data_IF_596460373639
#
_entry.id   IF_596460373639
#
_cell.length_a   1.000
_cell.length_b   1.000
_cell.length_c   1.000
_cell.angle_alpha   90.00
_cell.angle_beta   90.00
_cell.angle_gamma   90.00
#
_symmetry.space_group_name_H-M   'P 1'
#
loop_
_entity.id
_entity.type
_entity.pdbx_description
1 polymer ?
#
# COMPACT_ATOMS: atom_id res chain seq x y z
N UNK A 1 13.01 18.38 5.48
CA UNK A 1 13.15 17.03 5.48
C UNK A 1 12.34 16.15 4.46
N UNK A 2 13.75 15.38 3.39
CA UNK A 2 12.73 14.38 3.09
C UNK A 2 13.32 13.27 3.44
N UNK A 3 11.34 12.67 3.40
CA UNK A 3 11.78 10.91 3.88
C UNK A 3 11.99 10.17 2.81
N UNK A 4 12.98 9.34 3.24
CA UNK A 4 12.91 7.81 2.27
C UNK A 4 12.60 6.97 3.25
N UNK A 5 11.95 5.91 2.17
CA UNK A 5 11.50 4.66 3.02
C UNK A 5 11.85 3.19 2.41
N UNK A 6 12.37 2.70 3.39
CA UNK A 6 13.55 1.24 3.18
C UNK A 6 12.72 0.55 3.41
N UNK A 7 12.25 -0.92 2.37
CA UNK A 7 11.84 -2.13 2.78
C UNK A 7 12.44 -2.88 3.61
N UNK A 8 11.70 -3.15 4.57
CA UNK A 8 12.20 -4.41 5.75
C UNK A 8 10.76 -5.55 5.93
N UNK A 9 11.65 -6.74 6.03
CA UNK A 9 10.83 -8.05 6.56
C UNK A 9 10.34 -8.26 7.95
N UNK A 10 10.72 -7.56 8.92
CA UNK A 10 10.92 -7.71 10.01
C UNK A 10 9.91 -6.53 10.85
N UNK A 11 9.03 -6.63 12.03
CA UNK A 11 8.74 -5.54 12.31
C UNK A 11 9.04 -5.50 13.54
N UNK A 12 9.82 -4.03 13.56
CA UNK A 12 11.17 -4.15 15.12
C UNK A 12 9.86 -4.06 16.08
N UNK A 13 10.60 -4.54 17.68
CA UNK A 13 9.66 -4.08 18.84
C UNK A 13 9.60 -2.57 18.99
N UNK A 14 8.36 -2.19 19.11
CA UNK A 14 8.17 -0.82 19.14
C UNK A 14 8.22 -0.35 20.17
N UNK A 15 8.38 -0.84 21.45
CA UNK A 15 8.75 -0.12 23.07
C UNK A 15 10.30 -0.31 23.14
N UNK A 16 11.39 -0.49 22.31
CA UNK A 16 12.71 -0.50 22.07
C UNK A 16 13.53 1.03 21.74
N UNK A 17 13.64 1.82 22.05
CA UNK A 17 13.85 3.70 21.55
C UNK A 17 14.77 3.55 20.43
N UNK A 18 15.83 2.16 20.51
CA UNK A 18 16.58 2.11 19.55
C UNK A 18 16.38 1.68 18.05
N UNK A 19 14.42 0.83 18.41
CA UNK A 19 14.00 0.43 16.79
C UNK A 19 13.57 1.30 15.83
N UNK A 20 14.12 0.49 14.37
CA UNK A 20 13.87 1.87 13.26
C UNK A 20 12.16 2.05 13.36
N UNK A 21 11.87 3.28 13.50
CA UNK A 21 10.05 3.89 12.88
C UNK A 21 10.07 3.27 11.56
N UNK A 22 8.44 2.17 11.80
CA UNK A 22 8.20 1.30 10.50
C UNK A 22 7.08 1.27 10.09
N UNK A 23 7.02 2.10 9.11
CA UNK A 23 5.87 2.34 8.21
C UNK A 23 5.34 1.11 7.48
N UNK A 24 4.00 0.37 8.29
CA UNK A 24 3.77 -1.08 7.83
C UNK A 24 3.17 -0.55 6.00
N UNK A 25 4.05 -1.37 5.36
CA UNK A 25 3.63 -1.68 3.46
C UNK A 25 2.44 -2.71 3.45
N UNK A 26 1.76 -2.78 4.55
CA UNK A 26 0.99 -4.31 4.41
C UNK A 26 1.49 -5.54 4.89
N UNK A 27 0.93 -6.53 4.84
CA UNK A 27 1.54 -7.35 4.39
C UNK A 27 3.26 -7.79 5.25
N UNK A 28 3.39 -8.08 6.19
CA UNK A 28 4.29 -8.51 7.06
C UNK A 28 5.91 -7.08 6.59
N UNK A 29 5.21 -6.45 5.79
CA UNK A 29 6.41 -5.67 5.44
C UNK A 29 6.54 -3.93 6.24
N UNK A 30 7.32 -3.77 6.14
CA UNK A 30 7.87 -2.46 6.63
C UNK A 30 8.16 -1.44 5.65
N UNK A 31 8.52 -0.41 6.20
CA UNK A 31 9.33 0.30 5.46
C UNK A 31 10.17 1.36 6.06
N UNK A 32 11.25 1.35 6.59
CA UNK A 32 12.07 2.28 7.78
C UNK A 32 11.94 3.70 7.11
N UNK A 33 11.69 4.77 8.10
CA UNK A 33 11.77 5.88 7.43
C UNK A 33 12.68 6.48 7.42
N UNK A 34 13.15 7.28 6.89
CA UNK A 34 14.74 7.97 7.17
C UNK A 34 14.61 9.46 6.91
N UNK A 35 15.62 10.05 7.89
CA UNK A 35 16.02 11.46 7.43
C UNK A 35 17.51 11.36 7.07
N UNK A 36 17.08 11.64 5.83
CA UNK A 36 18.18 11.97 4.91
C UNK A 36 18.97 10.34 4.83
N UNK A 37 20.23 9.88 5.40
CA UNK A 37 20.79 8.83 4.96
C UNK A 37 20.35 7.80 6.52
N UNK A 38 19.97 8.91 7.54
CA UNK A 38 19.78 8.34 9.09
C UNK A 38 18.66 7.43 8.95
N UNK A 39 18.55 6.40 9.06
CA UNK A 39 17.16 5.67 9.81
C UNK A 39 16.36 6.56 11.49
N UNK A 40 15.47 6.78 11.17
CA UNK A 40 14.77 7.33 12.75
C UNK A 40 14.05 6.28 13.37
N UNK A 41 14.64 6.40 14.52
CA UNK A 41 14.31 5.60 15.69
C UNK A 41 13.42 5.75 16.43
N UNK A 42 12.05 5.45 17.04
CA UNK A 42 11.37 5.37 17.94
C UNK A 42 11.85 6.63 19.04
N UNK A 43 13.09 6.74 19.70
CA UNK A 43 14.00 7.27 20.46
C UNK A 43 14.04 8.87 20.09
N UNK A 44 13.77 8.80 18.82
CA UNK A 44 13.91 10.01 17.86
C UNK A 44 12.64 10.87 17.73
N UNK A 45 11.78 10.39 18.23
CA UNK A 45 10.37 10.93 17.82
C UNK A 45 10.27 12.31 18.61
N UNK A 46 10.68 11.93 19.75
CA UNK A 46 10.54 13.30 20.94
C UNK A 46 11.61 14.56 20.40
N UNK A 47 12.84 14.20 19.68
CA UNK A 47 13.73 15.75 19.23
C UNK A 47 13.46 15.94 18.31
N UNK A 48 12.64 14.88 17.45
CA UNK A 48 12.23 15.48 16.15
C UNK A 48 10.72 16.13 16.08
N UNK A 49 10.40 16.23 17.36
CA UNK A 49 8.93 16.86 17.70
C UNK A 49 7.93 16.15 16.86
N UNK A 50 7.75 14.99 16.46
CA UNK A 50 6.92 14.27 15.68
C UNK A 50 6.27 13.19 15.98
N UNK A 51 5.28 12.32 15.21
CA UNK A 51 4.58 11.20 15.90
C UNK A 51 4.92 10.29 14.39
N UNK A 52 4.71 8.68 15.12
CA UNK A 52 4.59 7.59 14.24
C UNK A 52 3.38 7.77 13.13
N UNK A 53 2.39 8.43 13.31
CA UNK A 53 1.53 8.58 12.83
C UNK A 53 1.30 9.54 11.73
N UNK A 54 2.12 10.87 12.13
CA UNK A 54 2.92 12.11 11.18
C UNK A 54 3.95 11.34 10.02
N UNK A 55 4.75 10.84 10.57
CA UNK A 55 5.20 10.03 10.09
C UNK A 55 4.82 9.32 8.98
N UNK A 56 4.03 8.20 9.35
CA UNK A 56 3.00 7.36 8.40
C UNK A 56 2.23 8.30 7.02
N UNK A 57 1.77 9.64 7.89
CA UNK A 57 0.91 10.52 6.81
C UNK A 57 1.97 11.03 5.62
N UNK A 58 2.84 11.58 6.39
CA UNK A 58 3.95 11.71 5.39
C UNK A 58 4.67 10.90 3.95
N UNK A 59 4.88 9.58 4.77
CA UNK A 59 5.30 8.70 4.01
C UNK A 59 4.34 8.36 2.98
N UNK A 60 2.86 8.16 3.39
CA UNK A 60 2.21 8.00 2.22
C UNK A 60 1.40 9.02 1.58
N UNK A 61 1.59 10.70 2.15
CA UNK A 61 1.88 11.58 1.00
C UNK A 61 3.11 11.75 -0.28
N UNK A 62 4.47 11.15 0.02
CA UNK A 62 5.19 10.88 -0.61
C UNK A 62 5.47 9.64 -1.77
N UNK A 63 4.69 8.57 -1.33
CA UNK A 63 4.36 7.76 -2.09
C UNK A 63 3.19 8.09 -2.69
N UNK A 64 2.17 9.00 -2.70
CA UNK A 64 1.44 9.67 -3.84
C UNK A 64 1.38 10.40 -4.71
N UNK A 65 3.03 11.34 -4.26
CA UNK A 65 4.12 12.04 -5.13
C UNK A 65 4.35 11.33 -6.08
N UNK A 66 5.05 10.13 -6.09
CA UNK A 66 6.13 9.50 -6.75
C UNK A 66 4.57 8.43 -7.65
N UNK A 67 3.55 8.24 -7.22
CA UNK A 67 2.53 7.46 -8.05
C UNK A 67 1.88 8.54 -9.14
N UNK A 68 1.91 9.79 -9.14
CA UNK A 68 1.63 10.95 -9.19
C UNK A 68 2.57 11.20 -10.87
N UNK A 69 3.90 11.65 -10.08
CA UNK A 69 5.17 11.47 -11.31
C UNK A 69 4.73 10.18 -12.47
N UNK A 70 4.63 8.86 -11.97
CA UNK A 70 4.27 8.07 -12.67
C UNK A 70 3.41 7.81 -13.85
N UNK A 71 2.50 8.58 -12.79
CA UNK A 71 0.98 8.60 -14.09
C UNK A 71 1.69 9.41 -15.35
N UNK A 72 1.80 10.54 -14.78
CA UNK A 72 2.22 12.08 -15.72
C UNK A 72 3.14 11.06 -16.47
N UNK A 73 4.17 10.53 -16.74
CA UNK A 73 5.36 9.71 -17.52
C UNK A 73 4.27 8.73 -17.95
N UNK A 74 3.76 7.59 -18.05
CA UNK A 74 3.47 6.72 -18.78
C UNK A 74 1.82 6.35 -18.34
N UNK A 75 0.86 7.65 -18.17
CA UNK A 75 -0.39 7.74 -18.30
C UNK A 75 -1.28 7.07 -17.39
N UNK A 76 -0.67 5.95 -16.43
CA UNK A 76 -1.48 5.24 -15.40
C UNK A 76 -0.02 4.90 -14.53
N UNK A 77 0.30 4.91 -13.50
CA UNK A 77 1.77 4.64 -12.34
C UNK A 77 1.01 2.65 -12.12
N UNK A 78 -0.40 2.54 -12.44
CA UNK A 78 -0.46 0.74 -12.48
C UNK A 78 -0.64 0.48 -13.42
N UNK A 79 0.22 -0.97 -13.69
CA UNK A 79 0.34 -1.96 -14.47
C UNK A 79 -0.61 -3.12 -14.02
N UNK A 80 -1.42 -3.85 -14.97
CA UNK A 80 -1.83 -4.70 -15.24
C UNK A 80 -1.82 -6.17 -15.89
N UNK A 81 -2.44 -7.23 -15.40
CA UNK A 81 -1.57 -8.91 -16.15
C UNK A 81 -2.95 -9.60 -15.69
N UNK A 82 -3.89 -10.00 -16.47
CA UNK A 82 -4.50 -11.49 -16.32
C UNK A 82 -4.38 -12.62 -16.45
N UNK A 83 -4.31 -13.35 -15.17
CA UNK A 83 -3.60 -14.26 -15.08
C UNK A 83 -4.63 -15.44 -15.33
N UNK A 84 -6.20 -15.35 -15.96
CA UNK A 84 -7.29 -16.49 -16.03
C UNK A 84 -8.29 -16.41 -14.47
N UNK A 85 -9.28 -16.90 -15.04
CA UNK A 85 -10.00 -17.56 -13.57
C UNK A 85 -10.71 -15.93 -12.70
N UNK A 86 -10.44 -14.93 -13.88
CA UNK A 86 -10.92 -14.10 -12.89
C UNK A 86 -10.02 -12.81 -11.93
N UNK A 87 -8.65 -13.72 -12.28
CA UNK A 87 -7.93 -13.45 -11.50
C UNK A 87 -6.89 -12.40 -12.49
N UNK A 88 -6.98 -11.37 -11.69
CA UNK A 88 -5.76 -9.88 -12.31
C UNK A 88 -4.97 -9.73 -11.42
N UNK A 89 -3.13 -9.30 -11.70
CA UNK A 89 -2.08 -9.07 -11.24
C UNK A 89 -2.16 -7.67 -11.45
N UNK A 90 -1.81 -6.94 -10.18
CA UNK A 90 -1.49 -5.58 -10.17
C UNK A 90 -0.64 -5.19 -9.90
N UNK A 91 0.42 -4.30 -10.50
CA UNK A 91 1.72 -4.01 -9.99
C UNK A 91 1.89 -2.48 -10.32
N UNK A 92 2.85 -1.38 -9.39
CA UNK A 92 3.49 0.04 -10.16
C UNK A 92 4.15 -0.55 -11.35
N UNK A 93 4.34 0.40 -11.72
CA UNK A 93 5.08 0.68 -13.15
C UNK A 93 6.51 0.93 -12.62
N UNK A 94 7.71 0.34 -13.14
CA UNK A 94 8.96 0.28 -12.97
C UNK A 94 9.22 0.05 -11.73
N UNK A 95 8.83 -0.98 -10.74
CA UNK A 95 9.23 -1.46 -9.67
C UNK A 95 9.55 -1.02 -8.43
N UNK A 96 9.79 0.43 -8.41
CA UNK A 96 10.14 1.15 -7.35
C UNK A 96 9.35 0.89 -6.37
N UNK A 97 8.58 0.03 -6.26
CA UNK A 97 7.10 0.69 -5.12
C UNK A 97 6.53 -1.11 -5.00
N UNK A 98 6.36 -2.00 -4.01
CA UNK A 98 6.09 -2.65 -3.67
C UNK A 98 3.98 -2.51 -3.77
N UNK A 99 3.45 -3.27 -4.66
CA UNK A 99 1.95 -3.04 -5.16
C UNK A 99 1.38 -3.02 -3.79
N UNK A 100 1.70 -4.27 -2.64
CA UNK A 100 1.32 -4.55 -1.21
C UNK A 100 1.00 -3.05 -0.68
N UNK A 101 1.99 -2.09 -1.11
CA UNK A 101 1.94 -1.22 -0.40
C UNK A 101 0.85 0.02 -0.46
N UNK A 102 0.30 -0.01 -1.58
CA UNK A 102 -1.32 0.21 -2.26
C UNK A 102 -2.67 0.28 -0.93
N UNK A 103 -1.95 -0.77 -0.45
CA UNK A 103 -3.18 -1.00 0.67
C UNK A 103 -3.01 -0.87 2.30
N UNK A 104 -1.58 -0.01 2.53
CA UNK A 104 -0.96 -0.05 3.68
C UNK A 104 -1.89 1.19 4.40
N UNK A 105 -1.83 2.23 3.58
CA UNK A 105 -2.39 3.49 3.92
C UNK A 105 -3.71 3.58 3.16
N UNK A 106 -4.81 4.63 4.22
CA UNK A 106 -6.44 4.90 3.42
C UNK A 106 -5.98 5.86 2.36
N UNK A 107 -5.01 6.94 2.66
CA UNK A 107 -4.87 7.67 1.93
C UNK A 107 -4.21 6.72 -0.19
N UNK A 108 -3.65 5.93 0.11
CA UNK A 108 -3.09 5.01 -1.00
C UNK A 108 -4.71 3.82 -1.28
N UNK A 109 -5.43 3.47 -0.46
CA UNK A 109 -6.21 2.75 -0.28
C UNK A 109 -7.45 3.20 -1.43
N UNK A 110 -7.92 4.62 -1.47
CA UNK A 110 -8.91 4.91 -1.92
C UNK A 110 -8.48 5.19 -3.19
N UNK A 111 -7.78 5.89 -3.61
CA UNK A 111 -7.35 6.36 -4.85
C UNK A 111 -7.07 5.04 -5.33
N UNK A 112 -6.43 3.68 -5.12
CA UNK A 112 -6.07 2.73 -5.65
C UNK A 112 -7.12 2.11 -5.93
N UNK A 113 -7.79 2.19 -4.91
CA UNK A 113 -9.59 1.19 -5.04
C UNK A 113 -10.62 2.22 -6.50
N UNK A 114 -10.33 3.19 -6.30
CA UNK A 114 -11.20 4.25 -7.68
C UNK A 114 -10.46 3.64 -9.02
N UNK A 115 -9.09 3.44 -8.96
CA UNK A 115 -8.11 3.67 -10.55
C UNK A 115 -8.55 1.76 -10.60
N UNK A 116 -9.13 1.00 -9.46
CA UNK A 116 -9.42 -0.34 -9.80
C UNK A 116 -10.56 -0.58 -10.67
N UNK A 117 -11.81 0.12 -9.84
CA UNK A 117 -12.66 0.09 -10.08
C UNK A 117 -12.90 0.71 -11.49
N UNK A 118 -12.02 1.56 -12.34
CA UNK A 118 -12.08 2.44 -13.54
C UNK A 118 -11.73 1.21 -14.57
N UNK A 119 -10.86 0.25 -14.58
CA UNK A 119 -10.21 -0.72 -15.33
C UNK A 119 -11.73 -1.21 -16.28
N UNK A 120 -10.53 -1.30 -17.42
CA UNK A 120 -11.83 -1.76 -18.54
C UNK A 120 -11.86 -2.91 -18.34
N UNK A 121 -13.45 -3.82 -18.10
CA UNK A 121 -13.77 -5.15 -18.32
C UNK A 121 -13.89 -5.74 -16.25
N UNK A 122 -13.51 -4.61 -15.34
CA UNK A 122 -13.48 -5.07 -14.31
C UNK A 122 -15.30 -4.07 -13.67
N UNK A 123 -16.12 -5.56 -13.05
CA UNK A 123 -17.28 -4.80 -12.78
C UNK A 123 -17.23 -5.56 -11.40
N UNK A 124 -17.00 -4.71 -10.29
CA UNK A 124 -16.89 -5.19 -8.63
C UNK A 124 -18.31 -6.29 -8.50
N UNK A 125 -18.60 -7.28 -8.76
CA UNK A 125 -19.79 -8.32 -8.11
C UNK A 125 -19.54 -8.73 -6.44
N UNK A 126 -20.05 -9.02 -5.79
CA UNK A 126 -20.28 -9.56 -4.31
C UNK A 126 -19.32 -10.74 -4.67
N UNK A 127 -18.30 -10.76 -3.79
CA UNK A 127 -17.08 -11.29 -3.64
C UNK A 127 -15.71 -10.92 -4.35
N UNK A 128 -15.68 -9.60 -5.03
CA UNK A 128 -14.35 -9.40 -5.57
C UNK A 128 -13.42 -9.12 -4.29
N UNK A 129 -12.29 -9.54 -4.26
CA UNK A 129 -11.24 -8.87 -3.41
C UNK A 129 -9.90 -8.45 -4.10
N UNK A 130 -9.23 -7.76 -2.95
CA UNK A 130 -7.84 -7.78 -3.55
C UNK A 130 -7.19 -8.12 -2.31
N UNK A 131 -6.14 -8.57 -2.85
CA UNK A 131 -4.90 -9.72 -1.83
C UNK A 131 -3.74 -8.94 -2.21
N UNK A 132 -3.01 -9.04 -0.82
CA UNK A 132 -1.57 -8.76 -1.05
C UNK A 132 -1.21 -10.11 -0.92
N UNK A 133 0.10 -10.41 -1.99
CA UNK A 133 0.60 -11.68 -1.95
C UNK A 133 2.34 -11.37 -1.23
N UNK A 134 2.49 -12.48 -1.18
CA UNK A 134 4.23 -12.49 -0.32
C UNK A 134 5.27 -12.07 -1.26
N UNK A 135 5.33 -12.22 -2.64
CA UNK A 135 5.88 -11.51 -3.61
C UNK A 135 5.15 -10.16 -4.28
N UNK A 136 5.05 -9.60 -2.97
CA UNK A 136 4.32 -7.94 -3.06
C UNK A 136 3.79 -7.74 -4.33
N UNK A 137 2.99 -8.54 -4.36
CA UNK A 137 2.22 -8.60 -5.83
C UNK A 137 0.75 -8.19 -5.18
N UNK A 138 -0.17 -7.15 -5.86
CA UNK A 138 -1.75 -7.45 -5.57
C UNK A 138 -2.29 -7.96 -6.47
N UNK A 139 -3.08 -8.59 -5.99
CA UNK A 139 -4.37 -9.72 -6.78
C UNK A 139 -5.65 -9.33 -6.74
N UNK A 140 -6.03 -9.05 -7.72
CA UNK A 140 -7.40 -8.78 -7.67
C UNK A 140 -8.12 -10.08 -8.34
N UNK A 141 -8.92 -10.55 -7.19
CA UNK A 141 -9.89 -11.86 -7.52
C UNK A 141 -11.13 -11.63 -7.20
N UNK A 142 -12.27 -12.44 -8.57
CA UNK A 142 -13.33 -12.36 -8.60
C UNK A 142 -14.12 -12.87 -7.11
N UNK A 143 -13.34 -14.13 -6.69
CA UNK A 143 -14.11 -14.89 -5.66
C UNK A 143 -13.35 -14.51 -4.70
N UNK A 144 -12.92 -13.42 -4.18
CA UNK A 144 -12.53 -13.47 -2.93
C UNK A 144 -11.24 -14.34 -1.92
N UNK A 145 -11.02 -15.50 -2.84
CA UNK A 145 -9.94 -16.31 -2.93
C UNK A 145 -8.59 -16.06 -3.36
N UNK A 146 -7.40 -16.36 -2.60
CA UNK A 146 -6.15 -16.19 -3.79
C UNK A 146 -6.56 -17.68 -4.99
N UNK A 147 -5.60 -17.40 -5.73
CA UNK A 147 -5.61 -18.55 -6.70
C UNK A 147 -4.35 -19.36 -6.44
N UNK A 148 -4.74 -20.59 -6.63
CA UNK A 148 -3.77 -21.55 -6.09
C UNK A 148 -2.39 -21.58 -6.62
N UNK A 149 -1.49 -22.02 -6.17
CA UNK A 149 0.21 -21.14 -6.59
C UNK A 149 0.38 -19.72 -6.59
N UNK A 150 0.25 -18.93 -5.80
CA UNK A 150 0.43 -17.50 -6.16
C UNK A 150 0.96 -16.74 -5.25
N UNK A 151 1.40 -17.47 -4.05
CA UNK A 151 1.98 -17.43 -2.87
C UNK A 151 1.17 -17.37 -1.78
N UNK A 152 1.72 -17.16 -0.54
CA UNK A 152 1.00 -17.22 0.84
C UNK A 152 0.34 -15.56 0.76
N UNK A 153 -0.72 -15.74 0.97
CA UNK A 153 -1.86 -14.63 1.44
C UNK A 153 -0.73 -13.62 2.45
N UNK A 154 -0.62 -12.73 2.45
CA UNK A 154 0.15 -11.65 3.48
C UNK A 154 -1.17 -10.64 4.06
N UNK A 155 -2.42 -10.73 3.85
CA UNK A 155 -3.61 -9.71 4.57
C UNK A 155 -4.44 -10.59 3.98
N UNK A 156 -5.85 -10.23 5.31
CA UNK A 156 -7.11 -10.65 4.82
C UNK A 156 -7.44 -10.02 3.69
N UNK A 157 -8.14 -10.65 2.91
CA UNK A 157 -8.72 -10.13 1.42
C UNK A 157 -9.57 -8.68 1.81
N UNK A 158 -9.08 -7.58 0.89
CA UNK A 158 -9.75 -6.27 1.01
C UNK A 158 -11.01 -6.38 0.29
N UNK A 159 -12.50 -6.51 1.09
CA UNK A 159 -13.59 -6.77 0.14
C UNK A 159 -13.69 -5.45 -0.76
N UNK A 160 -14.23 -5.47 -2.14
CA UNK A 160 -13.72 -3.98 -3.30
C UNK A 160 -15.24 -4.06 -3.12
N UNK A 161 -16.22 -4.83 -2.97
CA UNK A 161 -17.87 -4.63 -3.03
C UNK A 161 -18.32 -4.12 -1.94
N UNK A 162 -18.06 -3.95 -0.60
CA UNK A 162 -18.49 -3.10 0.30
C UNK A 162 -17.17 -1.89 0.35
N UNK A 163 -18.02 -0.42 0.32
CA UNK A 163 -17.33 0.83 0.68
C UNK A 163 -16.49 0.51 1.94
N UNK A 164 -15.22 -0.66 1.43
CA UNK A 164 -14.44 -0.08 2.06
C UNK A 164 -13.41 0.98 2.98
N UNK A 165 -13.80 2.49 1.86
CA UNK A 165 -13.45 3.50 1.62
C UNK A 165 -14.30 4.27 2.11
N UNK A 166 -15.64 3.77 2.64
CA UNK A 166 -17.03 4.77 2.84
C UNK A 166 -16.79 4.73 4.69
N UNK A 167 -16.48 3.51 5.33
CA UNK A 167 -16.11 3.88 6.44
C UNK A 167 -15.00 4.53 7.30
N UNK A 168 -13.90 5.21 6.08
CA UNK A 168 -12.60 5.98 6.63
C UNK A 168 -12.97 7.45 6.53
N UNK A 169 -14.81 8.14 6.61
CA UNK A 169 -14.63 9.21 7.13
C UNK A 169 -14.24 10.40 6.45
N UNK A 170 -13.97 10.70 4.70
CA UNK A 170 -13.64 11.52 4.08
C UNK A 170 -15.27 11.76 3.59
N UNK A 171 -16.03 11.97 4.11
CA UNK A 171 -17.27 12.67 3.78
C UNK A 171 -16.92 14.53 3.86
N UNK A 172 -16.92 14.80 3.14
CA UNK A 172 -17.06 16.63 2.93
C UNK A 172 -15.53 17.06 3.44
N UNK A 173 -14.75 17.52 2.93
CA UNK A 173 -13.82 18.36 2.95
C UNK A 173 -14.32 19.30 0.98
N UNK A 174 -15.19 20.37 1.07
CA UNK A 174 -15.37 21.11 -0.15
C UNK A 174 -14.96 22.53 0.68
#
# INVERSE_FOLDING_TARGET
MSLLLRVIAEIPDPYDPSSPVSIPLGAGLCASVLDGDTVVTTGDLDTLATTASRLWQDAATAMLAVLGDLSAANGTALRHRDLGDGVREIAVVDELFPAAGLLAHPLLAIPTHRSLSTLPDYRPHAGSALLATTDQRLLLTSTGRPPEGHGELLSPPLDMSAGHCRGLGLESVT
#
